data_IF_189537278011
#
_entry.id   IF_189537278011
#
_cell.length_a   1.000
_cell.length_b   1.000
_cell.length_c   1.000
_cell.angle_alpha   90.00
_cell.angle_beta   90.00
_cell.angle_gamma   90.00
#
_symmetry.space_group_name_H-M   'P 1'
#
loop_
_entity.id
_entity.type
_entity.pdbx_description
1 polymer ?
#
# COMPACT_ATOMS: atom_id res chain seq x y z
N UNK A 1 -4.66 6.65 -15.13
CA UNK A 1 -3.91 6.12 -14.14
C UNK A 1 -4.83 5.80 -12.78
N UNK A 2 -4.81 4.92 -12.56
CA UNK A 2 -5.90 4.84 -12.01
C UNK A 2 -5.16 5.11 -10.30
N UNK A 3 -5.42 4.84 -9.49
CA UNK A 3 -5.46 5.42 -8.31
C UNK A 3 -4.01 4.94 -7.58
N UNK A 4 -2.66 4.95 -8.25
CA UNK A 4 -1.79 4.53 -7.90
C UNK A 4 -1.22 4.89 -6.17
N UNK A 5 -1.56 5.96 -6.25
CA UNK A 5 -1.07 7.00 -5.30
C UNK A 5 -2.16 6.22 -3.92
N UNK A 6 -3.12 5.61 -4.13
CA UNK A 6 -4.00 5.03 -3.52
C UNK A 6 -3.22 3.99 -2.82
N UNK A 7 -3.15 3.08 -4.01
CA UNK A 7 -2.67 1.62 -3.46
C UNK A 7 -1.61 1.21 -3.36
N UNK A 8 -0.49 2.59 -3.47
CA UNK A 8 0.62 2.10 -2.20
C UNK A 8 0.54 2.97 -1.77
N UNK A 9 0.04 3.69 -0.65
CA UNK A 9 -0.63 4.10 0.89
C UNK A 9 -1.27 2.70 1.13
N UNK A 10 -2.19 2.34 0.55
CA UNK A 10 -2.61 0.84 1.09
C UNK A 10 -2.00 -0.05 1.63
N UNK A 11 -0.56 -0.37 0.25
CA UNK A 11 0.31 -1.33 0.60
C UNK A 11 1.38 -0.84 2.07
N UNK A 12 1.15 0.73 1.91
CA UNK A 12 2.36 0.54 2.99
C UNK A 12 1.56 0.27 4.37
N UNK A 13 0.34 0.35 4.80
CA UNK A 13 0.41 0.13 5.98
C UNK A 13 -0.43 -1.63 6.03
N UNK A 14 -0.54 -1.95 5.05
CA UNK A 14 -1.56 -3.30 4.97
C UNK A 14 -0.53 -4.05 4.46
N UNK A 15 0.90 -3.85 4.09
CA UNK A 15 1.72 -5.01 4.09
C UNK A 15 2.13 -5.83 4.15
N UNK A 16 2.22 -6.11 5.57
CA UNK A 16 2.36 -7.55 6.84
C UNK A 16 0.87 -8.32 6.73
N UNK A 17 0.11 -7.82 5.85
CA UNK A 17 -0.87 -9.25 5.79
C UNK A 17 -0.98 -9.63 4.43
N UNK A 18 0.02 -9.52 3.50
CA UNK A 18 0.17 -10.21 2.13
C UNK A 18 1.51 -11.26 2.17
N UNK A 19 1.75 -12.00 1.03
CA UNK A 19 2.96 -12.87 1.53
C UNK A 19 3.70 -12.18 1.11
N UNK A 20 5.10 -12.70 1.23
CA UNK A 20 6.14 -12.26 0.50
C UNK A 20 6.38 -12.01 -1.03
N UNK A 21 5.73 -13.44 -1.47
CA UNK A 21 5.44 -13.29 -3.19
C UNK A 21 4.77 -11.64 -3.37
N UNK A 22 3.48 -12.07 -2.68
CA UNK A 22 2.86 -10.69 -3.32
C UNK A 22 3.43 -9.40 -3.14
N UNK A 23 4.06 -8.76 -1.89
CA UNK A 23 5.00 -7.87 -2.09
C UNK A 23 5.92 -7.49 -2.39
N UNK A 24 6.96 -8.67 -2.97
CA UNK A 24 7.71 -8.28 -4.57
C UNK A 24 7.10 -8.30 -5.71
N UNK A 25 6.06 -8.86 -5.67
CA UNK A 25 5.16 -8.22 -7.08
C UNK A 25 4.74 -7.21 -6.73
N UNK A 26 4.23 -6.32 -6.15
CA UNK A 26 3.74 -5.44 -6.22
C UNK A 26 5.02 -4.38 -5.54
N UNK A 27 6.17 -4.52 -5.22
CA UNK A 27 6.87 -3.64 -5.24
C UNK A 27 7.95 -3.72 -7.31
N UNK A 28 7.70 -4.72 -7.51
CA UNK A 28 8.07 -5.03 -9.26
C UNK A 28 7.15 -3.76 -10.24
N UNK A 29 5.84 -4.07 -9.47
CA UNK A 29 5.08 -3.15 -10.71
C UNK A 29 5.04 -1.68 -9.96
N UNK A 30 4.97 -1.20 -9.00
CA UNK A 30 4.74 0.16 -8.21
C UNK A 30 6.01 0.82 -7.93
N UNK A 31 6.85 0.24 -7.47
CA UNK A 31 8.08 0.95 -7.23
C UNK A 31 9.48 0.99 -8.10
N UNK A 32 9.17 -0.43 -8.82
CA UNK A 32 10.11 -0.55 -9.55
C UNK A 32 9.65 -0.02 -11.30
N UNK A 33 8.62 0.06 -11.57
CA UNK A 33 7.69 0.48 -12.48
C UNK A 33 8.38 -0.97 -13.83
N UNK A 34 7.98 -1.60 -13.33
CA UNK A 34 8.35 -3.04 -14.37
C UNK A 34 6.71 -3.05 -15.36
N UNK A 35 6.52 -3.70 -16.41
CA UNK A 35 5.44 -3.89 -17.27
C UNK A 35 5.21 -5.48 -16.71
N UNK A 36 4.31 -6.05 -17.30
CA UNK A 36 3.41 -7.42 -16.80
C UNK A 36 4.66 -8.26 -18.00
N UNK A 37 5.10 -7.92 -18.88
CA UNK A 37 5.70 -8.78 -19.91
C UNK A 37 7.61 -9.10 -18.59
N UNK A 38 7.64 -7.58 -18.10
CA UNK A 38 9.16 -7.47 -17.26
C UNK A 38 8.99 -8.34 -16.08
N UNK A 39 7.38 -8.47 -15.49
CA UNK A 39 7.58 -9.02 -14.10
C UNK A 39 7.61 -10.78 -14.50
N UNK A 40 6.57 -10.71 -15.72
CA UNK A 40 6.83 -12.40 -16.14
C UNK A 40 8.14 -12.70 -16.24
N UNK A 41 9.08 -12.01 -17.25
CA UNK A 41 10.37 -12.75 -16.90
C UNK A 41 10.85 -13.04 -15.38
N UNK A 42 10.74 -12.03 -15.01
CA UNK A 42 11.41 -12.19 -13.84
C UNK A 42 10.85 -12.97 -12.51
N UNK A 43 9.77 -13.07 -13.00
CA UNK A 43 8.87 -14.25 -11.97
C UNK A 43 9.02 -15.74 -12.79
N UNK A 44 9.28 -16.13 -13.69
CA UNK A 44 8.92 -17.15 -14.45
C UNK A 44 7.90 -17.35 -14.63
N UNK A 45 6.63 -16.49 -14.54
CA UNK A 45 5.06 -16.86 -15.01
C UNK A 45 4.90 -15.79 -15.87
N UNK A 46 3.66 -16.35 -16.21
CA UNK A 46 3.00 -15.30 -17.73
C UNK A 46 2.77 -13.92 -17.38
N UNK A 47 2.55 -13.28 -18.34
CA UNK A 47 2.24 -11.84 -18.39
C UNK A 47 0.64 -12.29 -17.51
N UNK A 48 -0.47 -12.89 -18.47
CA UNK A 48 -1.31 -12.92 -17.47
C UNK A 48 -1.32 -13.24 -15.87
N UNK A 49 -0.71 -14.20 -15.35
CA UNK A 49 -0.25 -14.58 -14.39
C UNK A 49 -0.01 -13.31 -13.33
N UNK A 50 0.97 -12.42 -13.94
CA UNK A 50 1.60 -11.64 -13.66
C UNK A 50 0.28 -10.16 -13.21
N UNK A 51 -0.18 -10.00 -14.50
CA UNK A 51 -1.38 -9.16 -14.38
C UNK A 51 -2.70 -9.59 -13.19
N UNK A 52 -2.90 -10.77 -13.35
CA UNK A 52 -3.94 -11.33 -12.18
C UNK A 52 -3.53 -11.15 -10.71
N UNK A 53 -2.34 -11.47 -10.69
CA UNK A 53 -1.36 -11.48 -9.67
C UNK A 53 -1.28 -9.84 -8.95
N UNK A 54 -1.66 -8.76 -9.82
CA UNK A 54 -1.68 -7.62 -9.31
C UNK A 54 -2.91 -7.05 -9.02
N UNK A 55 -3.68 -7.57 -9.80
CA UNK A 55 -5.45 -7.53 -9.47
C UNK A 55 -5.56 -7.87 -8.12
N UNK A 56 -5.33 -9.58 -7.80
CA UNK A 56 -5.29 -10.00 -6.51
C UNK A 56 -5.13 -8.95 -5.26
N UNK A 57 -3.65 -8.30 -5.41
CA UNK A 57 -3.32 -7.54 -4.07
C UNK A 57 -4.24 -6.36 -4.56
N UNK A 58 -4.44 -5.53 -5.56
CA UNK A 58 -5.31 -4.37 -5.10
C UNK A 58 -6.87 -4.78 -4.45
N UNK A 59 -7.15 -5.60 -5.24
CA UNK A 59 -8.38 -6.29 -4.30
C UNK A 59 -8.72 -6.81 -2.76
N UNK A 60 -7.54 -7.24 -2.81
CA UNK A 60 -7.03 -7.21 -1.30
C UNK A 60 -6.93 -6.53 -0.31
N UNK A 61 -6.20 -5.33 -0.56
CA UNK A 61 -5.99 -4.04 -0.11
C UNK A 61 -7.22 -3.26 -0.04
N UNK A 62 -7.85 -3.19 -0.93
CA UNK A 62 -9.36 -2.76 -0.73
C UNK A 62 -10.15 -3.36 1.00
N UNK A 63 -10.28 -4.84 0.51
CA UNK A 63 -10.40 -5.52 1.61
C UNK A 63 -9.92 -5.25 2.84
N UNK A 64 -8.87 -4.88 2.52
CA UNK A 64 -8.79 -4.88 4.05
C UNK A 64 -8.96 -3.35 4.45
N UNK A 65 -8.99 -2.49 3.68
CA UNK A 65 -9.23 -1.06 4.35
C UNK A 65 -10.46 -1.10 4.72
N UNK A 66 -11.45 -1.75 3.84
CA UNK A 66 -13.14 -1.71 3.76
C UNK A 66 -13.31 -2.48 5.60
N UNK A 67 -12.57 -3.63 5.77
CA UNK A 67 -12.90 -4.31 7.09
C UNK A 67 -12.14 -3.48 8.18
N UNK A 68 -10.76 -2.93 7.75
CA UNK A 68 -10.23 -1.97 8.86
C UNK A 68 -10.25 -0.74 9.41
N UNK A 69 -10.19 -0.20 8.19
CA UNK A 69 -10.36 1.57 8.14
C UNK A 69 -8.84 1.94 8.45
N UNK A 70 -8.09 1.84 8.49
CA UNK A 70 -7.03 2.46 8.94
C UNK A 70 -5.98 3.31 8.02
N UNK A 71 -6.29 3.14 6.98
CA UNK A 71 -6.05 4.74 6.01
C UNK A 71 -7.06 5.47 6.64
N UNK A 72 -8.41 5.50 6.61
CA UNK A 72 -8.94 6.63 6.94
C UNK A 72 -8.82 6.91 8.16
N UNK A 73 -8.45 6.42 9.49
CA UNK A 73 -7.98 6.86 10.66
C UNK A 73 -6.85 7.32 10.67
N UNK A 74 -5.48 7.09 10.23
CA UNK A 74 -4.20 7.80 9.76
C UNK A 74 -4.71 8.75 9.10
N UNK A 75 -5.57 9.09 8.29
CA UNK A 75 -5.64 10.32 7.33
C UNK A 75 -6.54 11.16 8.77
N UNK A 76 -7.50 10.73 8.95
CA UNK A 76 -8.19 11.44 10.23
C UNK A 76 -7.22 12.02 11.30
N UNK A 77 -6.06 10.87 11.55
CA UNK A 77 -5.61 11.58 12.87
C UNK A 77 -4.29 12.73 12.27
N UNK A 78 -3.82 12.45 10.85
CA UNK A 78 -2.85 13.93 10.89
C UNK A 78 -3.76 15.38 10.40
N UNK A 79 -5.11 15.11 10.05
CA UNK A 79 -5.56 16.30 9.73
C UNK A 79 -6.27 17.26 11.26
N UNK A 80 -6.08 15.77 12.33
CA UNK A 80 -6.79 16.23 13.58
C UNK A 80 -5.03 17.42 14.05
N UNK A 81 -3.77 16.18 13.63
CA UNK A 81 -2.96 16.55 14.13
C UNK A 81 -2.65 18.31 13.63
N UNK A 82 -2.48 18.39 12.24
CA UNK A 82 -2.47 19.78 11.34
C UNK A 82 -3.26 20.90 12.10
N UNK A 83 -4.66 20.99 12.72
CA UNK A 83 -5.05 21.82 12.89
C UNK A 83 -5.05 21.78 14.61
N UNK A 84 -4.56 21.05 15.31
CA UNK A 84 -4.61 21.60 17.01
C UNK A 84 -3.51 21.18 17.28
N UNK A 85 -2.39 20.40 16.97
CA UNK A 85 -1.34 19.97 17.52
C UNK A 85 -0.07 20.91 17.04
N UNK A 86 0.31 21.07 18.29
CA UNK A 86 2.25 21.45 18.32
C UNK A 86 3.19 20.38 17.38
N UNK A 87 4.06 21.78 16.73
CA UNK A 87 4.96 20.28 16.62
C UNK A 87 5.76 19.41 17.44
N UNK A 88 5.71 19.64 18.45
CA UNK A 88 5.85 18.79 19.83
C UNK A 88 5.11 17.57 19.54
N UNK A 89 3.81 17.95 19.41
CA UNK A 89 2.50 17.26 19.62
C UNK A 89 2.39 16.18 18.72
N UNK A 90 2.71 16.80 17.26
CA UNK A 90 3.12 16.06 15.89
C UNK A 90 3.99 14.98 16.23
N UNK A 91 4.98 15.25 16.37
CA UNK A 91 6.19 14.33 16.58
C UNK A 91 5.77 13.21 17.86
N UNK A 92 5.47 13.66 18.68
CA UNK A 92 4.76 12.68 20.01
C UNK A 92 3.62 11.77 18.85
N UNK A 93 2.89 12.19 18.24
CA UNK A 93 1.71 11.67 17.81
C UNK A 93 2.43 10.52 16.94
N UNK A 94 3.29 10.69 16.07
CA UNK A 94 4.09 9.70 14.90
C UNK A 94 5.26 8.62 15.71
N UNK A 95 5.53 8.85 16.87
CA UNK A 95 5.74 8.47 17.42
C UNK A 95 4.94 6.97 18.36
N UNK A 96 3.75 7.54 18.74
CA UNK A 96 3.06 6.63 19.12
C UNK A 96 2.88 5.62 17.99
N UNK A 97 2.17 6.14 16.77
CA UNK A 97 1.79 5.28 15.47
C UNK A 97 2.94 4.92 14.99
N UNK A 98 4.16 4.85 15.04
CA UNK A 98 5.02 3.98 14.63
C UNK A 98 5.27 4.79 13.19
N UNK A 99 4.70 5.64 12.66
CA UNK A 99 4.81 5.81 11.36
C UNK A 99 5.42 7.68 11.08
#
# INVERSE_FOLDING_TARGET
MDNDILFVQLFDIYKGLLTDYQRELFNMRYFLDLSFAEIAVETGASRQSAAGGIKKIKDKLLEYEKALKLKALYDDLDDFAERYLSPAGKQALKEILGR
#
